data_IF_599152614632
#
_entry.id   IF_599152614632
#
_cell.length_a   1.000
_cell.length_b   1.000
_cell.length_c   1.000
_cell.angle_alpha   90.00
_cell.angle_beta   90.00
_cell.angle_gamma   90.00
#
_symmetry.space_group_name_H-M   'P 1'
#
loop_
_entity.id
_entity.type
_entity.pdbx_description
1 polymer ?
2 non-polymer ?
3 non-polymer ?
4 non-polymer ?
5 non-polymer ?
6 non-polymer ?
7 water ?
#
# COMPACT_ATOMS: atom_id res chain seq x y z
N UNK A 5 -13.62 -16.11 -8.80
CA UNK A 5 -12.26 -15.73 -8.44
C UNK A 5 -11.30 -16.94 -8.45
N UNK A 6 -10.00 -16.67 -8.43
CA UNK A 6 -8.99 -17.72 -8.24
C UNK A 6 -8.23 -17.48 -6.94
N UNK A 7 -7.57 -18.52 -6.44
CA UNK A 7 -6.91 -18.45 -5.14
C UNK A 7 -5.65 -17.60 -5.16
N UNK A 8 -5.33 -17.03 -4.00
CA UNK A 8 -4.11 -16.24 -3.83
C UNK A 8 -2.97 -17.18 -3.46
N UNK A 9 -2.04 -17.35 -4.40
CA UNK A 9 -0.85 -18.17 -4.15
C UNK A 9 0.40 -17.32 -4.26
N UNK A 10 1.37 -17.59 -3.40
CA UNK A 10 2.64 -16.87 -3.40
C UNK A 10 3.75 -17.80 -3.91
N UNK A 11 4.39 -17.44 -5.03
CA UNK A 11 5.41 -18.34 -5.62
C UNK A 11 6.61 -18.56 -4.72
N UNK A 12 7.34 -19.65 -4.96
CA UNK A 12 8.53 -20.00 -4.17
C UNK A 12 9.75 -19.17 -4.59
N UNK A 13 10.32 -18.43 -3.65
CA UNK A 13 11.49 -17.59 -3.93
C UNK A 13 12.70 -18.42 -4.36
N UNK A 14 12.75 -19.68 -3.95
CA UNK A 14 13.85 -20.57 -4.34
C UNK A 14 13.72 -21.04 -5.78
N UNK A 15 12.53 -20.88 -6.36
CA UNK A 15 12.28 -21.26 -7.75
C UNK A 15 12.37 -20.04 -8.69
N UNK A 16 12.94 -18.94 -8.20
CA UNK A 16 13.25 -17.80 -9.07
C UNK A 16 14.30 -18.21 -10.10
N UNK A 17 14.08 -17.84 -11.37
CA UNK A 17 15.01 -18.25 -12.43
C UNK A 17 16.35 -17.50 -12.41
N UNK A 18 17.44 -18.18 -12.71
CA UNK A 18 18.72 -17.53 -12.93
C UNK A 18 18.62 -16.64 -14.17
N UNK A 19 19.27 -15.48 -14.14
CA UNK A 19 19.33 -14.62 -15.30
C UNK A 19 18.75 -13.24 -15.08
N UNK A 20 18.46 -12.55 -16.18
CA UNK A 20 18.06 -11.15 -16.15
C UNK A 20 16.72 -10.98 -15.44
N UNK A 21 15.77 -11.86 -15.71
CA UNK A 21 14.46 -11.73 -15.12
C UNK A 21 14.55 -11.93 -13.60
N UNK A 22 15.26 -12.97 -13.17
CA UNK A 22 15.39 -13.22 -11.75
C UNK A 22 16.03 -12.05 -11.03
N UNK A 23 17.06 -11.48 -11.62
CA UNK A 23 17.73 -10.34 -11.00
C UNK A 23 16.82 -9.11 -10.93
N UNK A 24 16.01 -8.91 -11.97
CA UNK A 24 15.05 -7.82 -12.01
C UNK A 24 13.98 -7.97 -10.93
N UNK A 25 13.48 -9.20 -10.76
CA UNK A 25 12.48 -9.47 -9.74
C UNK A 25 13.01 -9.13 -8.33
N UNK A 26 14.24 -9.51 -8.04
CA UNK A 26 14.85 -9.22 -6.73
C UNK A 26 15.02 -7.70 -6.54
N UNK A 27 15.42 -6.99 -7.59
CA UNK A 27 15.50 -5.53 -7.47
C UNK A 27 14.10 -4.94 -7.23
N UNK A 28 13.10 -5.47 -7.94
CA UNK A 28 11.74 -5.00 -7.79
C UNK A 28 11.21 -5.12 -6.37
N UNK A 29 11.46 -6.25 -5.76
CA UNK A 29 11.09 -6.47 -4.38
C UNK A 29 11.70 -5.41 -3.46
N UNK A 30 12.97 -5.10 -3.68
CA UNK A 30 13.65 -4.10 -2.88
C UNK A 30 13.08 -2.69 -3.10
N UNK A 31 12.73 -2.34 -4.34
CA UNK A 31 12.12 -1.04 -4.60
C UNK A 31 10.78 -0.92 -3.88
N UNK A 32 10.03 -2.02 -3.83
CA UNK A 32 8.72 -2.01 -3.20
C UNK A 32 8.81 -2.03 -1.67
N UNK A 33 9.88 -2.61 -1.13
CA UNK A 33 10.01 -2.77 0.32
C UNK A 33 10.75 -1.61 0.98
N UNK A 34 11.57 -0.91 0.21
CA UNK A 34 12.52 0.07 0.74
C UNK A 34 12.50 1.33 -0.13
N UNK A 35 11.31 1.78 -0.50
CA UNK A 35 11.18 2.73 -1.59
C UNK A 35 11.85 4.09 -1.33
N UNK A 36 11.65 4.70 -0.14
CA UNK A 36 12.26 6.02 0.06
C UNK A 36 13.78 6.01 -0.12
N UNK A 37 14.43 4.96 0.37
CA UNK A 37 15.89 4.88 0.32
C UNK A 37 16.41 4.51 -1.07
N UNK A 38 15.62 3.75 -1.83
CA UNK A 38 16.08 3.28 -3.14
C UNK A 38 15.74 4.26 -4.25
N UNK A 39 14.67 5.02 -4.08
CA UNK A 39 14.22 5.98 -5.09
C UNK A 39 13.94 7.37 -4.51
N UNK A 40 14.96 7.97 -3.87
CA UNK A 40 14.77 9.28 -3.23
C UNK A 40 14.24 10.39 -4.16
N UNK A 41 14.59 10.34 -5.43
CA UNK A 41 14.16 11.38 -6.37
C UNK A 41 12.66 11.33 -6.64
N UNK A 42 12.03 10.22 -6.29
CA UNK A 42 10.63 10.00 -6.65
C UNK A 42 9.70 9.88 -5.44
N UNK A 43 10.28 9.87 -4.24
CA UNK A 43 9.50 9.68 -3.03
C UNK A 43 9.61 10.93 -2.16
N UNK A 44 8.46 11.47 -1.77
CA UNK A 44 8.40 12.71 -1.02
C UNK A 44 7.99 12.54 0.44
N UNK A 45 7.78 11.31 0.89
CA UNK A 45 7.44 11.10 2.30
C UNK A 45 8.18 9.88 2.84
N UNK A 46 7.75 9.35 3.98
CA UNK A 46 8.48 8.27 4.62
C UNK A 46 7.94 6.89 4.29
N UNK A 47 7.01 6.79 3.34
CA UNK A 47 6.35 5.51 3.11
C UNK A 47 7.01 4.69 2.00
N UNK A 48 7.06 3.38 2.26
CA UNK A 48 7.39 2.40 1.25
C UNK A 48 6.10 1.74 0.80
N UNK A 49 6.10 1.14 -0.38
CA UNK A 49 4.89 0.50 -0.88
C UNK A 49 4.39 -0.54 0.14
N UNK A 50 5.31 -1.23 0.81
CA UNK A 50 4.94 -2.30 1.74
C UNK A 50 4.17 -1.81 2.97
N UNK A 51 4.15 -0.52 3.20
CA UNK A 51 3.45 -0.01 4.38
C UNK A 51 1.93 -0.07 4.23
N UNK A 52 1.43 -0.18 3.00
CA UNK A 52 0.01 -0.43 2.78
C UNK A 52 -0.23 -1.72 2.01
N UNK A 53 0.85 -2.27 1.45
CA UNK A 53 0.80 -3.50 0.68
C UNK A 53 1.73 -4.53 1.33
N UNK A 54 1.40 -4.97 2.55
CA UNK A 54 2.34 -5.83 3.28
C UNK A 54 2.47 -7.22 2.69
N UNK A 55 3.54 -7.91 3.06
CA UNK A 55 3.71 -9.31 2.73
C UNK A 55 4.54 -10.05 3.76
N UNK A 56 4.51 -11.38 3.72
CA UNK A 56 5.27 -12.19 4.67
C UNK A 56 6.62 -12.57 4.05
N UNK A 57 7.59 -12.90 4.90
CA UNK A 57 8.88 -13.45 4.45
C UNK A 57 9.65 -12.54 3.50
N UNK A 58 9.52 -11.24 3.70
CA UNK A 58 10.24 -10.26 2.91
C UNK A 58 9.55 -9.88 1.60
N UNK A 59 8.48 -10.58 1.26
CA UNK A 59 7.74 -10.26 0.04
C UNK A 59 6.86 -9.06 0.31
N UNK A 60 6.40 -8.45 -0.76
CA UNK A 60 5.56 -7.26 -0.70
C UNK A 60 4.29 -7.54 -1.47
N UNK A 61 3.14 -7.16 -0.94
CA UNK A 61 1.91 -7.30 -1.71
C UNK A 61 1.38 -8.72 -1.82
N UNK A 62 1.43 -9.48 -0.72
CA UNK A 62 0.97 -10.85 -0.74
C UNK A 62 -0.15 -11.15 0.25
N UNK A 63 -0.76 -10.12 0.85
CA UNK A 63 -1.75 -10.36 1.92
C UNK A 63 -3.17 -10.01 1.49
N UNK A 64 -4.08 -10.96 1.66
CA UNK A 64 -5.49 -10.75 1.32
C UNK A 64 -6.01 -9.53 2.04
N UNK A 65 -6.80 -8.75 1.31
CA UNK A 65 -7.48 -7.56 1.80
C UNK A 65 -6.55 -6.40 2.16
N UNK A 66 -5.28 -6.55 1.82
CA UNK A 66 -4.32 -5.45 1.87
C UNK A 66 -3.69 -5.21 0.50
N UNK A 67 -4.57 -5.18 -0.50
CA UNK A 67 -4.24 -4.85 -1.88
C UNK A 67 -3.03 -5.66 -2.38
N UNK A 68 -3.13 -6.98 -2.33
CA UNK A 68 -2.01 -7.78 -2.84
C UNK A 68 -1.75 -7.53 -4.32
N UNK A 69 -0.50 -7.72 -4.72
CA UNK A 69 -0.12 -7.59 -6.12
C UNK A 69 -0.23 -8.93 -6.86
N UNK A 70 -0.51 -9.99 -6.12
CA UNK A 70 -0.75 -11.29 -6.74
C UNK A 70 -1.95 -11.18 -7.65
N UNK A 71 -1.69 -11.27 -8.94
CA UNK A 71 -2.73 -11.20 -9.96
C UNK A 71 -3.03 -9.82 -10.52
N UNK A 72 -2.28 -8.81 -10.10
CA UNK A 72 -2.62 -7.45 -10.50
C UNK A 72 -2.33 -7.22 -11.99
N UNK A 73 -1.33 -7.90 -12.52
CA UNK A 73 -0.89 -7.56 -13.87
C UNK A 73 -1.96 -7.91 -14.91
N UNK A 74 -2.74 -8.94 -14.63
CA UNK A 74 -3.75 -9.38 -15.58
C UNK A 74 -5.03 -8.57 -15.53
N UNK A 75 -5.06 -7.54 -14.69
CA UNK A 75 -6.23 -6.68 -14.54
C UNK A 75 -6.04 -5.32 -15.18
N UNK A 76 -4.88 -5.10 -15.78
CA UNK A 76 -4.58 -3.88 -16.51
C UNK A 76 -4.29 -4.22 -17.99
N UNK A 77 -4.59 -3.29 -18.90
CA UNK A 77 -5.16 -1.96 -18.65
C UNK A 77 -6.62 -1.97 -18.23
N UNK A 78 -7.03 -0.91 -17.55
CA UNK A 78 -8.37 -0.81 -17.03
C UNK A 78 -8.78 0.65 -16.97
N UNK A 79 -10.08 0.88 -16.94
CA UNK A 79 -10.57 2.24 -16.84
C UNK A 79 -10.24 2.87 -15.49
N UNK A 80 -9.86 4.14 -15.56
CA UNK A 80 -9.68 4.98 -14.39
C UNK A 80 -10.59 6.19 -14.49
N UNK A 81 -11.48 6.35 -13.51
CA UNK A 81 -12.35 7.52 -13.46
C UNK A 81 -11.52 8.78 -13.23
N UNK A 82 -10.49 8.64 -12.39
CA UNK A 82 -9.48 9.66 -12.14
C UNK A 82 -8.91 10.24 -13.46
N UNK A 83 -8.60 9.36 -14.40
CA UNK A 83 -7.98 9.76 -15.68
C UNK A 83 -9.00 9.98 -16.79
N UNK A 84 -10.18 9.37 -16.63
CA UNK A 84 -11.24 9.45 -17.63
C UNK A 84 -10.96 8.57 -18.84
N UNK A 85 -10.13 7.56 -18.65
CA UNK A 85 -9.76 6.67 -19.74
C UNK A 85 -9.02 5.47 -19.19
N UNK A 86 -8.70 4.52 -20.07
CA UNK A 86 -7.92 3.36 -19.71
C UNK A 86 -6.50 3.76 -19.34
N UNK A 87 -5.98 3.12 -18.29
CA UNK A 87 -4.59 3.30 -17.89
C UNK A 87 -3.89 1.96 -17.79
N UNK A 88 -2.58 2.00 -17.91
CA UNK A 88 -1.73 0.83 -17.73
C UNK A 88 -1.30 0.67 -16.28
N UNK A 89 -0.76 -0.48 -15.94
CA UNK A 89 -0.20 -0.69 -14.62
C UNK A 89 0.95 0.29 -14.32
N UNK A 90 1.77 0.60 -15.34
CA UNK A 90 2.86 1.58 -15.18
C UNK A 90 2.30 2.91 -14.71
N UNK A 91 1.18 3.32 -15.28
CA UNK A 91 0.54 4.56 -14.91
C UNK A 91 -0.04 4.50 -13.50
N UNK A 92 -0.67 3.37 -13.16
CA UNK A 92 -1.23 3.18 -11.83
C UNK A 92 -0.13 3.33 -10.78
N UNK A 93 1.02 2.70 -11.04
CA UNK A 93 2.14 2.82 -10.09
C UNK A 93 2.59 4.27 -9.96
N UNK A 94 2.60 5.00 -11.06
CA UNK A 94 2.94 6.41 -11.03
C UNK A 94 1.99 7.20 -10.13
N UNK A 95 0.70 6.89 -10.22
CA UNK A 95 -0.25 7.57 -9.36
C UNK A 95 0.04 7.30 -7.88
N UNK A 96 0.45 6.08 -7.57
CA UNK A 96 0.82 5.73 -6.21
C UNK A 96 2.02 6.52 -5.72
N UNK A 97 3.03 6.68 -6.58
CA UNK A 97 4.19 7.50 -6.23
C UNK A 97 3.76 8.93 -5.95
N UNK A 98 2.85 9.47 -6.77
CA UNK A 98 2.43 10.86 -6.64
C UNK A 98 1.56 11.13 -5.41
N UNK A 99 0.78 10.13 -5.03
CA UNK A 99 -0.23 10.31 -4.00
C UNK A 99 0.20 9.64 -2.71
N UNK A 100 0.25 8.32 -2.70
CA UNK A 100 0.61 7.59 -1.48
C UNK A 100 2.02 7.91 -1.00
N UNK A 101 2.93 8.14 -1.94
CA UNK A 101 4.31 8.46 -1.58
C UNK A 101 4.67 9.94 -1.78
N UNK A 102 3.66 10.78 -2.04
CA UNK A 102 3.81 12.23 -2.08
C UNK A 102 5.00 12.68 -2.93
N UNK A 103 5.18 12.03 -4.09
CA UNK A 103 6.40 12.16 -4.85
C UNK A 103 6.17 12.45 -6.31
N UNK A 104 6.92 11.76 -7.15
CA UNK A 104 6.91 11.97 -8.60
C UNK A 104 6.86 10.62 -9.27
N UNK A 105 6.08 10.51 -10.33
CA UNK A 105 6.00 9.28 -11.11
C UNK A 105 7.31 9.00 -11.85
N UNK A 106 7.72 7.74 -11.85
CA UNK A 106 8.82 7.31 -12.69
C UNK A 106 8.40 7.33 -14.15
N UNK A 107 9.35 7.63 -15.03
CA UNK A 107 9.15 7.47 -16.46
C UNK A 107 8.67 6.07 -16.77
N UNK A 108 7.84 5.92 -17.80
CA UNK A 108 7.15 4.66 -18.03
C UNK A 108 8.09 3.56 -18.53
N UNK A 109 9.32 3.91 -18.88
CA UNK A 109 10.36 2.92 -19.21
C UNK A 109 11.55 2.98 -18.25
N UNK A 110 11.35 3.55 -17.07
CA UNK A 110 12.40 3.60 -16.06
C UNK A 110 12.74 2.17 -15.60
N UNK A 111 14.04 1.85 -15.51
CA UNK A 111 14.37 0.46 -15.16
C UNK A 111 13.81 0.03 -13.80
N UNK A 112 13.72 0.95 -12.84
CA UNK A 112 13.17 0.60 -11.54
C UNK A 112 11.69 0.25 -11.64
N UNK A 113 10.97 0.98 -12.49
CA UNK A 113 9.57 0.69 -12.72
C UNK A 113 9.40 -0.68 -13.39
N UNK A 114 10.25 -0.97 -14.36
CA UNK A 114 10.19 -2.27 -15.01
C UNK A 114 10.54 -3.38 -14.04
N UNK A 115 11.46 -3.14 -13.10
CA UNK A 115 11.77 -4.14 -12.10
C UNK A 115 10.56 -4.38 -11.17
N UNK A 116 9.86 -3.31 -10.82
CA UNK A 116 8.66 -3.45 -10.01
C UNK A 116 7.59 -4.25 -10.77
N UNK A 117 7.47 -3.98 -12.06
CA UNK A 117 6.55 -4.76 -12.90
C UNK A 117 6.94 -6.22 -12.95
N UNK A 118 8.24 -6.50 -13.07
CA UNK A 118 8.71 -7.87 -13.13
C UNK A 118 8.36 -8.59 -11.84
N UNK A 119 8.53 -7.91 -10.71
CA UNK A 119 8.20 -8.52 -9.44
C UNK A 119 6.70 -8.81 -9.34
N UNK A 120 5.87 -7.85 -9.73
CA UNK A 120 4.42 -8.09 -9.69
C UNK A 120 4.02 -9.19 -10.65
N UNK A 121 4.69 -9.29 -11.80
CA UNK A 121 4.41 -10.36 -12.75
C UNK A 121 4.81 -11.73 -12.19
N UNK A 122 5.91 -11.75 -11.42
CA UNK A 122 6.33 -12.98 -10.76
C UNK A 122 5.29 -13.42 -9.75
N UNK A 123 4.82 -12.48 -8.93
CA UNK A 123 3.80 -12.81 -7.94
C UNK A 123 2.53 -13.30 -8.60
N UNK A 124 2.33 -12.86 -9.84
CA UNK A 124 1.13 -13.19 -10.58
C UNK A 124 1.25 -14.46 -11.41
N UNK A 125 2.36 -15.17 -11.30
CA UNK A 125 2.55 -16.33 -12.13
C UNK A 125 1.40 -17.33 -11.92
N UNK A 126 0.85 -17.81 -13.03
CA UNK A 126 -0.18 -18.81 -12.98
C UNK A 126 -1.59 -18.24 -12.96
N UNK A 127 -1.74 -16.95 -12.67
CA UNK A 127 -3.06 -16.33 -12.63
C UNK A 127 -3.53 -16.05 -14.04
N UNK A 128 -4.71 -16.57 -14.42
CA UNK A 128 -5.21 -16.28 -15.76
C UNK A 128 -5.47 -14.80 -15.97
N UNK A 129 -5.08 -14.30 -17.13
CA UNK A 129 -5.34 -12.94 -17.48
C UNK A 129 -6.84 -12.70 -17.39
N UNK A 130 -7.20 -11.61 -16.71
CA UNK A 130 -8.60 -11.25 -16.52
C UNK A 130 -9.20 -11.76 -15.22
N UNK A 131 -8.59 -12.78 -14.61
CA UNK A 131 -9.12 -13.39 -13.41
C UNK A 131 -8.92 -12.48 -12.23
N UNK A 132 -9.85 -12.61 -11.30
CA UNK A 132 -9.83 -11.86 -10.05
C UNK A 132 -9.34 -12.79 -8.96
N UNK A 133 -8.27 -12.38 -8.27
CA UNK A 133 -7.71 -13.15 -7.17
C UNK A 133 -8.44 -12.85 -5.86
N UNK A 134 -8.79 -13.92 -5.15
CA UNK A 134 -9.47 -13.79 -3.87
C UNK A 134 -8.62 -13.00 -2.89
N UNK A 135 -9.21 -11.95 -2.32
CA UNK A 135 -8.49 -11.07 -1.42
C UNK A 135 -7.88 -9.85 -2.09
N UNK A 136 -8.13 -9.67 -3.38
CA UNK A 136 -7.60 -8.49 -4.06
C UNK A 136 -8.14 -7.20 -3.44
N UNK A 137 -7.36 -6.14 -3.59
CA UNK A 137 -7.77 -4.81 -3.18
C UNK A 137 -7.87 -4.65 -1.66
N UNK A 138 -8.42 -3.51 -1.25
CA UNK A 138 -8.72 -3.24 0.15
C UNK A 138 -10.24 -3.04 0.21
N UNK A 139 -10.96 -4.05 0.70
CA UNK A 139 -12.42 -3.88 0.73
C UNK A 139 -12.83 -2.73 1.65
N UNK A 140 -13.73 -1.89 1.18
CA UNK A 140 -14.19 -0.77 1.99
C UNK A 140 -15.06 -1.23 3.14
N UNK A 141 -15.09 -0.42 4.18
CA UNK A 141 -16.03 -0.59 5.27
C UNK A 141 -16.76 0.73 5.37
N UNK A 142 -18.09 0.67 5.22
CA UNK A 142 -18.91 1.87 5.32
C UNK A 142 -20.01 1.62 6.34
N UNK A 143 -20.12 2.51 7.32
CA UNK A 143 -21.24 2.47 8.26
C UNK A 143 -22.27 3.54 7.93
N UNK A 144 -23.48 3.33 8.43
CA UNK A 144 -24.63 4.20 8.18
C UNK A 144 -24.72 5.38 9.16
N UNK A 145 -23.59 5.86 9.61
CA UNK A 145 -23.51 7.01 10.50
C UNK A 145 -22.15 7.70 10.35
N UNK A 146 -22.07 8.94 10.81
CA UNK A 146 -20.83 9.71 10.77
C UNK A 146 -19.77 9.04 11.66
N UNK A 147 -18.50 9.06 11.23
CA UNK A 147 -17.48 8.56 12.15
C UNK A 147 -17.32 9.50 13.35
N UNK A 148 -17.26 8.92 14.54
CA UNK A 148 -17.13 9.67 15.77
C UNK A 148 -15.66 9.79 16.13
N UNK A 149 -15.09 10.96 15.84
CA UNK A 149 -13.68 11.19 16.05
C UNK A 149 -13.30 11.28 17.52
N UNK A 150 -14.25 11.59 18.39
CA UNK A 150 -13.96 11.59 19.82
C UNK A 150 -13.75 10.16 20.34
N UNK A 151 -14.67 9.27 19.99
CA UNK A 151 -14.49 7.84 20.23
C UNK A 151 -13.20 7.38 19.57
N UNK A 152 -13.00 7.79 18.32
CA UNK A 152 -11.80 7.39 17.60
C UNK A 152 -10.52 7.79 18.29
N UNK A 153 -10.50 8.98 18.88
CA UNK A 153 -9.31 9.42 19.62
C UNK A 153 -8.99 8.50 20.79
N UNK A 154 -10.02 8.09 21.52
CA UNK A 154 -9.86 7.18 22.65
C UNK A 154 -9.35 5.81 22.20
N UNK A 155 -9.95 5.29 21.13
CA UNK A 155 -9.52 4.04 20.55
C UNK A 155 -8.07 4.10 20.08
N UNK A 156 -7.71 5.21 19.44
CA UNK A 156 -6.34 5.42 18.97
C UNK A 156 -5.37 5.34 20.14
N UNK A 157 -5.66 6.05 21.22
CA UNK A 157 -4.76 6.03 22.35
C UNK A 157 -4.60 4.63 22.95
N UNK A 158 -5.69 3.86 22.98
CA UNK A 158 -5.68 2.55 23.61
C UNK A 158 -5.08 1.46 22.72
N UNK A 159 -5.25 1.60 21.41
CA UNK A 159 -4.97 0.50 20.49
C UNK A 159 -3.92 0.76 19.42
N UNK A 160 -3.51 2.02 19.21
CA UNK A 160 -2.69 2.37 18.03
C UNK A 160 -1.46 3.18 18.35
N UNK A 161 -1.59 4.06 19.34
CA UNK A 161 -0.57 5.04 19.66
C UNK A 161 0.78 4.40 20.00
N UNK A 162 0.76 3.27 20.67
CA UNK A 162 1.99 2.59 21.08
C UNK A 162 2.92 2.36 19.90
N UNK A 163 2.34 2.19 18.72
CA UNK A 163 3.13 1.96 17.49
C UNK A 163 3.24 3.23 16.64
N UNK A 164 2.10 3.87 16.40
CA UNK A 164 2.07 4.95 15.41
C UNK A 164 2.33 6.34 16.00
N UNK A 165 2.35 6.45 17.32
CA UNK A 165 2.77 7.66 18.00
C UNK A 165 1.66 8.61 18.39
N UNK A 166 1.90 9.37 19.46
CA UNK A 166 0.94 10.35 19.90
C UNK A 166 0.66 11.41 18.84
N UNK A 167 1.70 11.72 18.05
CA UNK A 167 1.64 12.69 16.98
C UNK A 167 1.47 12.04 15.60
N UNK A 168 1.16 10.74 15.58
CA UNK A 168 0.96 10.03 14.33
C UNK A 168 2.18 9.91 13.45
N UNK A 169 3.36 10.16 14.00
CA UNK A 169 4.56 10.25 13.16
C UNK A 169 5.34 8.95 13.05
N UNK A 170 4.83 7.89 13.69
CA UNK A 170 5.40 6.55 13.54
C UNK A 170 6.64 6.31 14.38
N UNK A 171 7.28 5.16 14.12
CA UNK A 171 8.47 4.72 14.83
C UNK A 171 9.53 4.31 13.82
N UNK A 172 10.68 5.00 13.85
CA UNK A 172 11.80 4.67 12.99
C UNK A 172 12.54 3.45 13.51
N UNK A 173 13.02 2.62 12.60
CA UNK A 173 13.95 1.55 12.96
C UNK A 173 15.39 2.06 12.96
N UNK A 174 16.32 1.18 13.29
CA UNK A 174 17.71 1.55 13.47
C UNK A 174 18.38 2.03 12.17
N UNK A 175 17.81 1.67 11.02
CA UNK A 175 18.38 2.04 9.73
C UNK A 175 17.66 3.20 9.08
N UNK A 176 16.74 3.81 9.83
CA UNK A 176 16.05 4.99 9.37
C UNK A 176 14.84 4.70 8.50
N UNK A 177 14.48 3.44 8.35
CA UNK A 177 13.21 3.08 7.73
C UNK A 177 12.13 3.06 8.80
N UNK A 178 10.88 3.29 8.40
CA UNK A 178 9.81 3.22 9.37
C UNK A 178 9.45 1.78 9.68
N UNK A 179 9.62 1.43 10.95
CA UNK A 179 9.12 0.19 11.52
C UNK A 179 7.60 0.27 11.57
N UNK A 180 7.10 1.35 12.15
CA UNK A 180 5.67 1.65 12.20
C UNK A 180 5.49 2.98 11.49
N UNK A 181 4.72 2.98 10.39
CA UNK A 181 4.75 4.18 9.53
C UNK A 181 3.88 5.33 10.04
N UNK A 182 4.15 6.55 9.56
CA UNK A 182 3.35 7.71 9.95
C UNK A 182 1.95 7.69 9.34
N UNK A 183 0.97 8.01 10.18
CA UNK A 183 -0.43 8.03 9.78
C UNK A 183 -0.95 9.39 9.37
N UNK A 184 -0.26 10.45 9.80
CA UNK A 184 -0.57 11.81 9.38
C UNK A 184 0.68 12.66 9.55
N UNK A 185 0.58 13.94 9.23
CA UNK A 185 1.76 14.81 9.27
C UNK A 185 2.55 14.73 8.00
N UNK A 186 3.66 15.48 7.93
CA UNK A 186 4.41 15.71 6.68
C UNK A 186 5.07 14.47 6.04
N UNK A 187 5.24 13.39 6.80
CA UNK A 187 5.87 12.18 6.27
C UNK A 187 4.86 11.10 5.89
N UNK A 188 3.56 11.38 6.00
CA UNK A 188 2.53 10.41 5.67
C UNK A 188 2.03 10.60 4.23
N UNK A 189 1.04 9.80 3.83
CA UNK A 189 0.43 9.92 2.52
C UNK A 189 -0.26 11.28 2.36
N UNK A 190 -0.40 11.76 1.12
CA UNK A 190 -1.01 13.07 0.92
C UNK A 190 -2.52 12.94 0.65
N UNK A 191 -3.18 14.08 0.52
CA UNK A 191 -4.63 14.12 0.44
C UNK A 191 -5.18 13.45 -0.81
N UNK A 192 -4.31 13.15 -1.78
CA UNK A 192 -4.75 12.52 -3.03
C UNK A 192 -4.75 11.00 -2.97
N UNK A 193 -4.23 10.44 -1.90
CA UNK A 193 -4.13 9.00 -1.72
C UNK A 193 -5.47 8.35 -1.43
N UNK A 194 -5.64 7.12 -1.91
CA UNK A 194 -6.83 6.34 -1.59
C UNK A 194 -7.01 6.17 -0.09
N UNK A 195 -5.91 6.07 0.63
CA UNK A 195 -5.98 5.88 2.08
C UNK A 195 -6.56 7.11 2.81
N UNK A 196 -6.66 8.25 2.11
CA UNK A 196 -7.29 9.44 2.65
C UNK A 196 -8.81 9.43 2.58
N UNK A 197 -9.39 8.36 2.01
CA UNK A 197 -10.85 8.21 1.94
C UNK A 197 -11.34 7.36 3.12
N UNK A 198 -12.33 7.89 3.84
CA UNK A 198 -12.85 7.24 5.04
C UNK A 198 -13.13 5.76 4.90
N UNK A 199 -13.85 5.33 3.87
CA UNK A 199 -14.23 3.92 3.77
C UNK A 199 -13.05 3.01 3.45
N UNK A 200 -12.05 3.54 2.75
CA UNK A 200 -10.85 2.77 2.45
C UNK A 200 -10.00 2.62 3.71
N UNK A 201 -9.71 3.72 4.40
CA UNK A 201 -8.97 3.65 5.67
C UNK A 201 -9.70 2.76 6.66
N UNK A 202 -11.01 2.90 6.78
CA UNK A 202 -11.75 2.05 7.70
C UNK A 202 -11.66 0.57 7.34
N UNK A 203 -11.69 0.27 6.04
CA UNK A 203 -11.59 -1.10 5.58
C UNK A 203 -10.21 -1.67 5.84
N UNK A 204 -9.19 -0.89 5.55
CA UNK A 204 -7.81 -1.34 5.80
C UNK A 204 -7.62 -1.63 7.29
N UNK A 205 -8.05 -0.67 8.12
CA UNK A 205 -7.89 -0.81 9.55
C UNK A 205 -8.66 -2.01 10.06
N UNK A 206 -9.91 -2.16 9.61
CA UNK A 206 -10.73 -3.30 10.00
C UNK A 206 -10.02 -4.62 9.77
N UNK A 207 -9.41 -4.76 8.61
CA UNK A 207 -8.83 -6.04 8.22
C UNK A 207 -7.41 -6.26 8.72
N UNK A 208 -6.68 -5.18 9.02
CA UNK A 208 -5.25 -5.30 9.26
C UNK A 208 -4.74 -4.68 10.55
N UNK A 209 -5.52 -3.82 11.22
CA UNK A 209 -4.99 -3.12 12.40
C UNK A 209 -5.91 -3.30 13.62
N UNK A 210 -5.34 -3.36 14.84
CA UNK A 210 -3.92 -3.36 15.15
C UNK A 210 -3.20 -4.56 14.58
N UNK A 211 -1.91 -4.38 14.33
CA UNK A 211 -1.07 -5.41 13.75
C UNK A 211 -1.05 -6.64 14.65
N UNK A 212 -1.30 -7.80 14.06
CA UNK A 212 -1.28 -9.06 14.80
C UNK A 212 -2.65 -9.46 15.32
N UNK A 216 -9.66 -8.61 16.67
CA UNK A 216 -9.64 -7.45 15.80
C UNK A 216 -10.69 -6.43 16.23
N UNK A 217 -10.71 -5.28 15.56
CA UNK A 217 -11.69 -4.24 15.87
C UNK A 217 -13.08 -4.58 15.37
N UNK A 218 -14.08 -4.07 16.09
CA UNK A 218 -15.45 -4.14 15.61
C UNK A 218 -15.56 -3.16 14.44
N UNK A 219 -16.57 -3.32 13.60
CA UNK A 219 -16.81 -2.35 12.53
C UNK A 219 -16.90 -0.91 13.06
N UNK A 220 -17.64 -0.71 14.15
CA UNK A 220 -17.83 0.63 14.70
C UNK A 220 -16.49 1.22 15.15
N UNK A 221 -15.66 0.39 15.77
CA UNK A 221 -14.35 0.84 16.22
C UNK A 221 -13.45 1.21 15.05
N UNK A 222 -13.45 0.40 14.00
CA UNK A 222 -12.62 0.70 12.83
C UNK A 222 -13.05 2.00 12.15
N UNK A 223 -14.36 2.16 12.03
CA UNK A 223 -14.95 3.34 11.43
C UNK A 223 -14.58 4.60 12.22
N UNK A 224 -14.73 4.56 13.54
CA UNK A 224 -14.45 5.73 14.34
C UNK A 224 -12.96 6.05 14.44
N UNK A 225 -12.09 5.06 14.59
CA UNK A 225 -10.67 5.38 14.66
C UNK A 225 -10.14 5.86 13.29
N UNK A 226 -10.68 5.34 12.18
CA UNK A 226 -10.31 5.88 10.87
C UNK A 226 -10.67 7.34 10.79
N UNK A 227 -11.87 7.66 11.28
CA UNK A 227 -12.32 9.04 11.29
C UNK A 227 -11.36 9.93 12.04
N UNK A 228 -10.96 9.51 13.23
CA UNK A 228 -9.98 10.27 13.99
C UNK A 228 -8.67 10.46 13.24
N UNK A 229 -8.14 9.39 12.68
CA UNK A 229 -6.91 9.49 11.91
C UNK A 229 -7.05 10.56 10.83
N UNK A 230 -8.17 10.54 10.12
CA UNK A 230 -8.34 11.44 8.98
C UNK A 230 -8.76 12.89 9.32
N UNK A 231 -8.81 13.23 10.61
CA UNK A 231 -9.03 14.62 10.99
C UNK A 231 -7.75 15.45 10.95
N UNK A 232 -6.61 14.80 10.76
CA UNK A 232 -5.32 15.46 10.91
C UNK A 232 -4.73 16.01 9.61
N UNK A 233 -3.83 16.98 9.72
CA UNK A 233 -3.16 17.48 8.53
C UNK A 233 -2.22 16.46 7.91
N UNK A 234 -2.03 16.60 6.60
CA UNK A 234 -1.09 15.81 5.84
C UNK A 234 -0.76 16.61 4.58
N UNK A 235 0.25 16.19 3.82
CA UNK A 235 0.60 17.00 2.65
C UNK A 235 -0.56 17.14 1.68
N UNK A 236 -0.63 18.32 1.08
CA UNK A 236 -1.61 18.62 0.06
C UNK A 236 -1.18 18.11 -1.31
N UNK A 237 -2.09 17.44 -2.00
CA UNK A 237 -1.82 16.98 -3.38
C UNK A 237 -2.29 18.01 -4.40
X LIG B 1 -0.84 1.21 -3.54
X LIG B 1 -3.83 0.17 -5.05
X LIG B 1 0.97 -0.09 -6.24
X LIG B 1 2.07 2.46 -2.18
X LIG B 1 -2.66 2.25 -0.70
X LIG B 1 -1.32 0.24 -5.30
X LIG B 1 -2.57 -0.10 -5.70
X LIG B 1 -2.56 -0.80 -6.98
X LIG B 1 -1.14 -0.89 -7.33
X LIG B 1 -0.47 -0.22 -6.22
X LIG B 1 -0.50 -1.52 -8.53
X LIG B 1 -3.74 -1.36 -7.73
X LIG B 1 -4.11 -2.70 -7.07
X LIG B 1 -5.25 -3.40 -7.77
X LIG B 1 -5.64 -4.50 -7.31
X LIG B 1 -5.76 -2.86 -8.79
X LIG B 1 1.12 1.19 -4.11
X LIG B 1 1.66 0.63 -5.21
X LIG B 1 3.09 0.83 -5.31
X LIG B 1 3.43 1.58 -4.12
X LIG B 1 2.11 1.76 -3.46
X LIG B 1 4.00 0.32 -6.36
X LIG B 1 4.77 2.09 -3.71
X LIG B 1 5.29 3.02 -4.81
X LIG B 1 -0.40 2.19 -1.79
X LIG B 1 0.83 2.57 -1.42
X LIG B 1 0.86 3.16 -0.07
X LIG B 1 -0.54 3.11 0.36
X LIG B 1 -1.24 2.48 -0.77
X LIG B 1 2.07 3.69 0.66
X LIG B 1 -1.13 3.55 1.67
X LIG B 1 -0.80 4.96 2.07
X LIG B 1 -2.82 1.21 -2.98
X LIG B 1 -3.35 1.66 -1.83
X LIG B 1 -4.83 1.55 -1.80
X LIG B 1 -5.18 0.96 -3.06
X LIG B 1 -3.86 0.78 -3.71
X LIG B 1 -5.74 1.96 -0.69
X LIG B 1 -6.55 0.59 -3.56
X LIG B 1 -6.80 -0.91 -3.44
X LIG B 1 -8.10 -1.26 -4.11
X LIG B 1 -8.20 -1.05 -5.33
X LIG B 1 -9.03 -1.75 -3.43
X LIG C 1 -0.93 0.27 12.02
X LIG C 1 0.21 0.26 8.71
X LIG C 1 -3.53 2.44 11.14
X LIG C 1 -2.34 -0.15 15.19
X LIG C 1 1.96 -1.36 13.04
X LIG C 1 -1.55 1.18 10.28
X LIG C 1 -0.94 1.08 9.08
X LIG C 1 -1.61 1.89 8.07
X LIG C 1 -2.70 2.54 8.79
X LIG C 1 -2.58 2.02 10.14
X LIG C 1 -3.74 3.46 8.24
X LIG C 1 -1.25 2.06 6.64
X LIG C 1 0.08 2.84 6.51
X LIG C 1 0.09 4.34 6.85
X LIG C 1 1.18 4.86 7.21
X LIG C 1 -0.93 5.03 6.78
X LIG C 1 -2.60 0.99 12.95
X LIG C 1 -3.51 1.85 12.46
X LIG C 1 -4.59 2.12 13.42
X LIG C 1 -4.24 1.34 14.58
X LIG C 1 -2.99 0.67 14.20
X LIG C 1 -5.76 3.01 13.27
X LIG C 1 -4.98 1.21 15.89
X LIG C 1 -6.31 0.52 15.57
X LIG C 1 -0.30 -0.59 13.79
X LIG C 1 -0.98 -0.66 14.93
X LIG C 1 -0.20 -1.27 16.02
X LIG C 1 1.07 -1.62 15.41
X LIG C 1 0.91 -1.14 14.02
X LIG C 1 -0.61 -1.49 17.43
X LIG C 1 2.30 -2.21 16.06
X LIG C 1 2.16 -3.56 16.67
X LIG C 1 0.75 -0.42 11.08
X LIG C 1 1.78 -1.06 11.63
X LIG C 1 2.77 -1.49 10.61
X LIG C 1 2.23 -1.02 9.36
X LIG C 1 0.98 -0.39 9.75
X LIG C 1 4.03 -2.22 10.80
X LIG C 1 2.78 -1.18 7.98
X LIG C 1 1.94 -2.26 7.28
X LIG C 1 2.17 -3.69 7.76
X LIG C 1 1.17 -4.36 8.07
X LIG C 1 3.32 -4.19 7.81
X LIG D 1 1.33 18.48 6.74
X LIG E 1 -14.10 10.83 2.31
X LIG E 1 -14.39 9.68 1.43
X LIG E 1 -13.19 10.47 3.37
X LIG E 1 -13.49 11.87 1.49
X LIG E 1 -15.33 11.38 2.92
X LIG F 1 -0.50 -5.15 21.93
X LIG F 1 -0.45 -5.51 23.30
X LIG F 1 0.72 -4.30 21.60
X LIG F 1 0.40 -3.26 20.70
X LIG F 1 1.26 -2.16 20.75
X LIG F 1 2.71 -2.58 20.49
X LIG F 1 3.59 -1.60 20.95
X LIG G 1 -2.32 -12.52 5.04
X LIG G 1 -0.95 -12.85 5.02
X LIG G 1 -3.12 -13.71 4.55
X LIG G 1 -3.64 -13.46 3.25
X LIG G 1 -3.08 -14.26 2.26
X LIG G 1 -4.03 -14.56 1.12
X LIG G 1 -4.95 -15.57 1.39
X LIG H 1 -3.32 6.07 -4.80
X LIG H 1 -2.09 6.40 -4.07
X LIG H 1 -4.37 7.06 -4.51
X LIG H 1 -3.08 6.04 -6.24
#
# INVERSE_FOLDING_TARGET
MEPPTVALTVPAAALLPDGALGESIVRGRRYLSDTPAQLPDFVGNGLACRHCHPGRDGEVGTEANAAPFVGVVGRFPQYSARHGRLITLEQRIGDCFERSLNGRALALDHPALIDMLAYMSWLSQGVPVGAVVAGHGIPTLTLEREPDGVHGEALYQARCLACHGADGSGTLDADGRYLFPPLWGPRSFNTGAGMNRQATAAGFIKHKMPLGADDSLSDEEAWDVAGFVLTHPRPLFQEPTGDAWSHPQFEK
HEC FE CHA CHB CHC CHD NA C1A C2A C3A C4A CMA CAA CBA CGA O1A O2A NB C1B C2B C3B C4B CMB CAB CBB NC C1C C2C C3C C4C CMC CAC CBC ND C1D C2D C3D C4D CMD CAD CBD CGD O1D O2D
HEC FE CHA CHB CHC CHD NA C1A C2A C3A C4A CMA CAA CBA CGA O1A O2A NB C1B C2B C3B C4B CMB CAB CBB NC C1C C2C C3C C4C CMC CAC CBC ND C1D C2D C3D C4D CMD CAD CBD CGD O1D O2D
IOD I
SO4 S O1 O2 O3 O4
PEG C1 O1 C2 O2 C3 C4 O4
PEG C1 O1 C2 O2 C3 C4 O4
SO3 S O1 O2 O3
#
